data_IF_741106578828
#
_entry.id   IF_741106578828
#
_cell.length_a   1.000
_cell.length_b   1.000
_cell.length_c   1.000
_cell.angle_alpha   90.00
_cell.angle_beta   90.00
_cell.angle_gamma   90.00
#
_symmetry.space_group_name_H-M   'P 1'
#
loop_
_entity.id
_entity.type
_entity.pdbx_description
1 polymer ?
#
# COMPACT_ATOMS: atom_id res chain seq x y z
N UNK A 1 20.18 8.78 -2.25
CA UNK A 1 18.96 8.36 -3.04
C UNK A 1 18.22 7.05 -2.49
N UNK A 2 17.25 6.89 -2.43
CA UNK A 2 16.73 5.54 -1.50
C UNK A 2 16.46 4.75 -3.28
N UNK A 3 17.04 3.45 -2.59
CA UNK A 3 16.51 2.12 -3.51
C UNK A 3 15.27 2.25 -3.48
N UNK A 4 14.71 2.13 -5.02
CA UNK A 4 13.28 1.79 -5.36
C UNK A 4 12.82 0.91 -5.64
N UNK A 5 11.96 0.24 -4.79
CA UNK A 5 11.51 -1.51 -5.32
C UNK A 5 10.05 -1.17 -5.76
N UNK A 6 9.80 -1.28 -6.73
CA UNK A 6 8.94 -1.50 -8.02
C UNK A 6 7.91 -2.73 -7.09
N UNK A 7 6.99 -2.16 -7.45
CA UNK A 7 5.70 -3.36 -6.49
C UNK A 7 4.53 -3.41 -7.70
N UNK A 8 4.37 -4.67 -8.42
CA UNK A 8 2.66 -5.17 -9.24
C UNK A 8 1.84 -5.25 -8.15
N UNK A 9 0.71 -4.67 -8.56
CA UNK A 9 -0.10 -5.08 -7.73
C UNK A 9 -1.73 -5.52 -8.28
N UNK A 10 -2.56 -6.48 -7.98
CA UNK A 10 -3.54 -6.75 -8.59
C UNK A 10 -4.71 -7.19 -7.41
N UNK A 11 -5.48 -6.46 -7.11
CA UNK A 11 -6.45 -6.58 -5.98
C UNK A 11 -7.89 -6.09 -6.85
N UNK A 12 -9.07 -7.14 -6.13
CA UNK A 12 -10.40 -7.61 -6.50
C UNK A 12 -10.92 -7.74 -5.52
N UNK A 13 -12.23 -7.81 -5.92
CA UNK A 13 -13.07 -8.13 -5.05
C UNK A 13 -14.78 -6.91 -5.81
N UNK A 14 -16.36 -7.72 -4.94
CA UNK A 14 -17.14 -7.01 -5.08
C UNK A 14 -17.68 -5.82 -4.96
N UNK A 15 -18.00 -5.22 -5.97
CA UNK A 15 -17.42 -3.69 -6.22
C UNK A 15 -17.92 -3.05 -4.87
N UNK A 16 -19.23 -3.29 -4.33
CA UNK A 16 -19.79 -2.92 -2.57
C UNK A 16 -18.80 -2.72 -1.64
N UNK A 17 -17.88 -3.57 -1.56
CA UNK A 17 -16.43 -4.49 -0.34
C UNK A 17 -15.17 -3.41 -1.12
N UNK A 18 -15.08 -3.76 -2.49
CA UNK A 18 -14.09 -2.75 -3.18
C UNK A 18 -14.07 -0.96 -2.69
N UNK A 19 -15.61 -0.47 -3.02
CA UNK A 19 -15.90 0.82 -2.40
C UNK A 19 -15.23 0.94 -1.17
N UNK A 20 -15.51 0.30 -0.04
CA UNK A 20 -15.31 0.42 1.39
C UNK A 20 -14.17 0.28 1.40
N UNK A 21 -13.33 -0.29 0.92
CA UNK A 21 -12.04 -0.29 0.72
C UNK A 21 -11.40 1.06 0.69
N UNK A 22 -11.96 1.42 -0.70
CA UNK A 22 -11.18 2.83 -1.39
C UNK A 22 -11.66 4.07 -0.47
N UNK A 23 -12.96 4.07 0.13
CA UNK A 23 -13.24 5.11 0.92
C UNK A 23 -12.64 4.97 2.13
N UNK A 24 -12.10 3.87 2.92
CA UNK A 24 -11.52 3.49 4.13
C UNK A 24 -9.86 3.70 4.50
N UNK A 25 -9.77 2.36 3.01
CA UNK A 25 -7.78 2.82 3.36
C UNK A 25 -7.30 3.44 2.04
N UNK A 26 -7.47 4.02 1.06
CA UNK A 26 -7.47 4.27 -0.03
C UNK A 26 -7.78 5.62 -0.52
N UNK A 27 -7.09 6.79 -1.48
CA UNK A 27 -7.37 8.11 -1.57
C UNK A 27 -7.49 7.85 -3.07
N UNK A 28 -8.69 8.70 -3.33
CA UNK A 28 -8.70 9.17 -4.94
C UNK A 28 -7.74 9.95 -5.67
N UNK A 29 -7.09 10.35 -6.80
CA UNK A 29 -6.10 11.04 -7.56
C UNK A 29 -7.56 11.79 -7.67
N UNK A 30 -7.18 13.65 -6.14
CA UNK A 30 -8.28 14.51 -6.50
C UNK A 30 -8.19 16.12 -7.75
N UNK A 31 -6.90 15.43 -8.54
CA UNK A 31 -6.51 16.46 -9.43
C UNK A 31 -7.09 15.90 -11.12
N UNK A 32 -6.45 14.41 -11.46
CA UNK A 32 -6.67 13.64 -12.62
C UNK A 32 -7.84 13.12 -12.64
N UNK A 33 -8.45 11.75 -12.06
CA UNK A 33 -9.79 11.10 -12.63
C UNK A 33 -9.58 10.21 -10.90
N UNK A 34 -11.10 10.05 -10.72
CA UNK A 34 -11.52 9.31 -9.68
C UNK A 34 -11.13 7.70 -10.10
N UNK A 35 -10.43 7.32 -11.40
CA UNK A 35 -10.44 6.06 -11.90
C UNK A 35 -8.75 5.99 -11.00
N UNK A 36 -8.33 6.77 -10.82
CA UNK A 36 -6.70 6.61 -10.13
C UNK A 36 -6.58 6.87 -8.73
N UNK A 37 -5.85 6.21 -7.94
CA UNK A 37 -5.85 5.99 -6.23
C UNK A 37 -4.75 5.35 -5.95
N UNK A 38 -4.61 5.85 -4.54
CA UNK A 38 -3.07 5.25 -3.95
C UNK A 38 -3.44 4.28 -2.92
N UNK A 39 -2.71 3.38 -2.10
CA UNK A 39 -3.47 2.76 -1.04
C UNK A 39 -2.75 3.75 -0.18
N UNK A 40 -3.54 3.98 0.94
CA UNK A 40 -2.73 4.80 1.99
C UNK A 40 -2.01 3.82 3.30
N UNK A 41 -1.17 3.88 3.45
CA UNK A 41 -0.37 3.12 4.66
C UNK A 41 -0.43 3.52 5.69
N UNK A 42 -0.54 4.50 6.26
CA UNK A 42 -1.06 5.12 7.28
C UNK A 42 -2.32 5.10 7.80
N UNK A 43 -3.36 4.65 6.77
CA UNK A 43 -4.72 4.36 7.10
C UNK A 43 -4.57 2.74 6.93
N UNK A 44 -3.83 2.15 6.73
CA UNK A 44 -4.29 0.24 6.77
C UNK A 44 -2.97 0.42 8.11
N UNK A 45 -2.26 0.79 8.44
CA UNK A 45 -1.35 0.80 9.39
C UNK A 45 -1.11 2.28 10.20
N UNK A 46 -1.88 2.06 10.93
CA UNK A 46 -1.34 3.93 11.57
C UNK A 46 -0.29 3.76 12.13
N UNK A 47 0.65 5.14 11.89
CA UNK A 47 1.85 5.01 12.47
C UNK A 47 1.90 6.60 13.26
N UNK A 48 2.28 6.18 15.04
CA UNK A 48 2.16 7.42 15.94
C UNK A 48 3.94 8.08 15.85
N UNK A 49 3.75 9.03 16.30
CA UNK A 49 4.70 9.90 16.26
C UNK A 49 5.93 9.62 17.31
N UNK A 50 7.10 9.09 16.90
CA UNK A 50 8.35 8.65 17.90
C UNK A 50 9.33 9.79 18.30
N UNK A 51 9.62 10.27 19.49
CA UNK A 51 10.35 11.52 19.90
C UNK A 51 11.70 11.03 19.33
N UNK A 52 12.58 12.04 18.89
CA UNK A 52 14.43 11.56 18.54
C UNK A 52 14.89 11.58 19.89
N UNK A 53 15.69 10.17 19.20
CA UNK A 53 16.96 9.84 20.59
C UNK A 53 17.84 10.61 20.33
N UNK A 54 18.24 10.83 21.43
CA UNK A 54 19.88 11.93 21.82
C UNK A 54 20.88 10.84 20.70
N UNK A 55 21.39 12.38 19.70
CA UNK A 55 22.28 12.00 19.13
C UNK A 55 21.96 11.46 17.59
N UNK A 56 20.62 11.26 17.38
CA UNK A 56 20.14 10.96 16.23
C UNK A 56 20.02 12.12 15.23
N UNK A 57 20.18 11.93 14.09
CA UNK A 57 19.70 13.03 12.59
C UNK A 57 18.14 13.34 13.19
N UNK A 58 17.55 14.35 12.76
CA UNK A 58 16.34 14.75 12.55
C UNK A 58 15.38 13.63 11.77
N UNK A 59 14.30 13.14 12.01
CA UNK A 59 13.35 12.33 11.35
C UNK A 59 14.34 11.09 11.09
N UNK A 60 15.56 10.45 11.41
CA UNK A 60 15.95 9.12 11.27
C UNK A 60 14.88 7.90 12.42
N UNK A 61 14.76 8.33 13.56
CA UNK A 61 14.28 7.41 14.36
C UNK A 61 12.45 7.33 13.86
N UNK A 62 11.35 8.30 13.23
CA UNK A 62 10.61 8.33 12.88
C UNK A 62 10.41 7.24 11.48
N UNK A 63 11.59 7.79 10.76
CA UNK A 63 11.49 6.82 9.44
C UNK A 63 11.70 5.21 10.03
N UNK A 64 13.21 4.81 11.01
CA UNK A 64 13.10 3.84 11.01
C UNK A 64 11.81 3.01 11.56
N UNK A 65 10.66 3.88 12.54
CA UNK A 65 9.66 3.15 13.33
C UNK A 65 8.59 2.74 11.86
N UNK A 66 8.63 3.89 10.98
CA UNK A 66 7.84 3.41 9.88
C UNK A 66 8.14 2.21 8.75
N UNK A 67 9.69 1.84 8.34
CA UNK A 67 9.92 0.68 7.93
C UNK A 67 9.69 -1.01 8.60
N UNK A 68 9.83 0.04 10.30
CA UNK A 68 9.44 -1.77 10.97
C UNK A 68 8.07 -1.82 10.74
N UNK A 69 7.21 -0.74 10.69
CA UNK A 69 5.49 -1.29 10.69
C UNK A 69 5.57 -1.15 9.49
N UNK A 70 5.47 -0.65 8.56
CA UNK A 70 5.13 -0.62 7.04
C UNK A 70 5.94 -1.76 6.11
N UNK A 71 7.43 -1.76 6.06
CA UNK A 71 8.19 -2.61 5.46
C UNK A 71 8.70 -1.80 4.41
N UNK A 72 8.68 -0.53 4.49
CA UNK A 72 9.25 0.38 3.57
C UNK A 72 9.21 1.58 4.36
N UNK A 73 10.26 2.96 4.23
CA UNK A 73 10.61 4.16 4.54
C UNK A 73 9.51 5.21 4.61
N UNK A 74 8.33 5.04 3.81
CA UNK A 74 7.69 5.75 3.91
C UNK A 74 6.00 5.68 3.46
N UNK A 75 5.09 6.33 3.27
CA UNK A 75 4.38 6.14 2.74
C UNK A 75 3.81 6.26 1.05
N UNK A 76 2.87 5.29 0.33
CA UNK A 76 2.79 5.75 -0.88
C UNK A 76 2.20 6.81 -1.08
N UNK A 77 2.92 7.48 -2.38
CA UNK A 77 2.46 9.41 -2.90
C UNK A 77 2.05 9.23 -4.24
N UNK A 78 2.03 8.40 -4.69
CA UNK A 78 1.59 8.37 -6.36
C UNK A 78 0.29 7.58 -6.22
N UNK A 79 -0.51 8.55 -7.18
CA UNK A 79 -2.00 7.96 -7.68
C UNK A 79 -1.80 6.94 -8.77
N UNK A 80 -1.13 5.86 -8.71
CA UNK A 80 -0.33 4.85 -9.68
C UNK A 80 -1.55 4.02 -9.51
N UNK A 81 -2.71 3.28 -9.08
CA UNK A 81 -3.44 2.31 -9.18
C UNK A 81 -4.53 2.41 -10.26
N UNK A 82 -4.70 2.15 -10.81
CA UNK A 82 -6.20 2.35 -11.98
C UNK A 82 -6.99 1.58 -11.36
N UNK A 83 -8.53 2.08 -11.14
CA UNK A 83 -9.85 1.64 -10.57
C UNK A 83 -10.55 1.22 -12.14
N UNK A 84 -11.09 0.15 -11.97
CA UNK A 84 -11.75 -0.69 -13.42
C UNK A 84 -13.17 -1.84 -12.36
N UNK A 85 -14.05 -1.00 -13.25
CA UNK A 85 -15.27 -1.75 -12.53
C UNK A 85 -16.41 -2.39 -14.01
N UNK A 86 -15.72 -4.07 -13.60
CA UNK A 86 -16.67 -4.67 -14.43
C UNK A 86 -17.87 -5.39 -13.69
N UNK A 87 -19.22 -4.77 -14.16
CA UNK A 87 -20.31 -5.37 -13.26
C UNK A 87 -20.29 -5.55 -11.59
N UNK A 88 -20.25 -6.65 -10.53
CA UNK A 88 -20.41 -6.49 -9.60
C UNK A 88 -19.11 -6.37 -9.38
N UNK A 89 -17.85 -6.75 -10.17
CA UNK A 89 -16.55 -6.62 -9.68
C UNK A 89 -15.56 -5.34 -9.98
N UNK A 90 -14.85 -4.95 -8.98
CA UNK A 90 -13.43 -4.44 -9.24
C UNK A 90 -12.66 -4.29 -9.07
N UNK A 91 -11.33 -3.95 -9.78
CA UNK A 91 -10.64 -3.85 -9.65
C UNK A 91 -9.42 -2.75 -9.19
N UNK A 92 -8.25 -2.93 -8.42
CA UNK A 92 -7.38 -2.14 -8.39
C UNK A 92 -5.87 -2.44 -8.80
N UNK A 93 -5.67 -2.46 -9.29
CA UNK A 93 -4.20 -2.56 -10.80
C UNK A 93 -3.26 -1.27 -10.88
N UNK A 94 -1.89 -1.95 -10.61
CA UNK A 94 -0.95 -0.67 -11.39
C UNK A 94 0.23 -0.87 -10.63
N UNK A 95 1.43 -0.12 -10.76
CA UNK A 95 2.81 -0.05 -10.55
C UNK A 95 2.82 0.83 -9.57
N UNK A 96 3.39 0.60 -8.63
CA UNK A 96 3.79 1.79 -7.39
C UNK A 96 5.12 1.43 -6.70
N UNK A 97 5.77 2.81 -6.63
CA UNK A 97 6.96 2.59 -6.44
C UNK A 97 7.58 2.64 -4.21
N UNK A 98 8.07 2.53 -4.19
CA UNK A 98 8.17 1.67 -2.70
C UNK A 98 9.46 2.28 -2.08
N UNK A 99 10.44 2.96 -0.93
CA UNK A 99 11.73 2.94 -0.65
C UNK A 99 12.24 2.12 0.15
N UNK A 100 13.33 1.52 -0.22
CA UNK A 100 14.25 0.89 0.34
C UNK A 100 13.62 -0.86 0.31
N UNK A 101 12.38 -0.98 0.12
CA UNK A 101 11.54 -2.34 0.02
C UNK A 101 10.32 -2.35 -0.28
N UNK A 102 9.65 -3.69 -0.46
CA UNK A 102 8.28 -3.99 -0.58
C UNK A 102 7.75 -3.55 0.68
N UNK A 103 6.07 -2.95 0.87
CA UNK A 103 5.55 -2.83 2.11
C UNK A 103 4.74 -3.79 2.45
N UNK A 104 5.68 -5.10 3.15
CA UNK A 104 5.36 -6.02 3.32
C UNK A 104 4.06 -6.17 4.17
N UNK A 105 4.34 -5.80 5.13
CA UNK A 105 3.33 -5.68 6.42
C UNK A 105 1.92 -5.19 6.23
N UNK A 106 2.10 -4.19 5.21
CA UNK A 106 1.13 -3.54 4.99
C UNK A 106 0.05 -4.51 4.19
N UNK A 107 0.88 -5.03 3.09
CA UNK A 107 0.00 -6.31 2.31
C UNK A 107 -0.70 -7.15 3.56
N UNK A 108 0.34 -7.72 4.57
CA UNK A 108 0.07 -8.93 5.04
C UNK A 108 -1.63 -8.19 5.75
N UNK A 109 -1.64 -6.94 6.97
CA UNK A 109 -2.43 -6.46 6.91
C UNK A 109 -3.56 -6.27 6.19
N UNK A 110 -3.67 -6.07 4.64
CA UNK A 110 -4.46 -5.73 4.03
C UNK A 110 -5.49 -7.54 3.92
N UNK A 111 -4.65 -8.78 3.63
CA UNK A 111 -4.98 -9.85 3.66
C UNK A 111 -5.50 -10.16 4.54
N UNK A 112 -5.45 -9.70 6.17
CA UNK A 112 -6.12 -9.97 7.53
C UNK A 112 -7.57 -9.09 7.04
N UNK A 113 -7.06 -8.30 6.38
CA UNK A 113 -8.66 -7.49 6.75
C UNK A 113 -9.57 -7.85 5.68
N UNK A 114 -9.31 -8.64 4.45
CA UNK A 114 -9.68 -9.23 3.46
C UNK A 114 -10.52 -10.66 4.38
N UNK A 115 -9.56 -11.00 5.16
CA UNK A 115 -10.64 -12.36 5.58
C UNK A 115 -11.07 -12.28 6.77
N UNK A 116 -10.83 -11.10 7.49
CA UNK A 116 -11.41 -10.43 8.69
C UNK A 116 -12.66 -9.32 9.23
N UNK A 117 -12.76 -8.83 8.03
CA UNK A 117 -13.70 -7.82 8.09
C UNK A 117 -14.65 -8.14 6.78
N UNK A 118 -16.05 -8.22 7.46
CA UNK A 118 -17.13 -8.74 6.51
C UNK A 118 -17.57 -7.55 5.78
N UNK A 119 -17.60 -6.13 6.12
CA UNK A 119 -17.27 -4.97 4.90
C UNK A 119 -16.53 -5.30 3.67
N UNK A 120 -15.60 -5.79 3.77
CA UNK A 120 -14.75 -6.53 2.63
C UNK A 120 -14.45 -7.84 2.56
N UNK A 121 -15.46 -8.43 2.70
CA UNK A 121 -15.93 -10.05 2.23
C UNK A 121 -15.70 -10.18 1.01
N UNK A 122 -15.29 -11.20 0.26
CA UNK A 122 -14.93 -12.03 -1.21
C UNK A 122 -13.54 -10.70 -1.87
N UNK A 123 -13.17 -9.76 -0.96
CA UNK A 123 -12.21 -9.15 -1.20
C UNK A 123 -10.98 -9.92 -1.23
N UNK A 124 -9.63 -9.49 -2.45
CA UNK A 124 -8.69 -10.75 -2.35
C UNK A 124 -7.00 -9.58 -3.27
N UNK A 125 -6.12 -9.83 -2.72
CA UNK A 125 -4.84 -9.40 -2.57
C UNK A 125 -3.96 -10.53 -3.99
N UNK A 126 -4.62 -10.47 -5.24
CA UNK A 126 -4.70 -11.68 -6.01
C UNK A 126 -3.23 -11.61 -6.46
N UNK A 127 -2.83 -10.61 -6.63
CA UNK A 127 -1.14 -10.01 -7.39
C UNK A 127 -0.59 -9.07 -6.37
N UNK A 128 0.60 -8.95 -5.73
CA UNK A 128 1.79 -8.41 -5.28
C UNK A 128 2.73 -8.75 -5.25
N UNK A 129 3.48 -8.60 -6.90
CA UNK A 129 5.43 -8.98 -7.04
C UNK A 129 5.88 -7.32 -6.75
N UNK A 130 7.10 -7.43 -6.61
CA UNK A 130 7.90 -6.93 -5.60
C UNK A 130 9.51 -6.56 -6.61
N UNK A 131 9.88 -6.19 -7.19
CA UNK A 131 11.50 -5.72 -7.64
C UNK A 131 12.22 -4.46 -7.32
N UNK A 132 13.43 -5.37 -6.76
CA UNK A 132 14.27 -4.02 -5.83
C UNK A 132 15.62 -3.91 -7.41
N UNK A 133 15.98 -3.41 -8.24
CA UNK A 133 16.50 -3.84 -9.48
C UNK A 133 18.11 -3.15 -8.93
N UNK A 134 17.95 -2.60 -7.98
CA UNK A 134 19.23 -2.06 -7.01
C UNK A 134 19.86 -3.20 -6.40
N UNK A 135 19.34 -4.14 -5.91
CA UNK A 135 19.61 -5.15 -5.32
C UNK A 135 19.35 -6.82 -6.05
N UNK A 136 18.75 -6.67 -7.32
CA UNK A 136 18.75 -7.93 -8.24
C UNK A 136 17.78 -8.80 -7.14
N UNK A 137 16.90 -8.10 -6.06
CA UNK A 137 15.99 -8.68 -5.44
C UNK A 137 14.75 -8.93 -6.11
N UNK A 138 13.59 -9.77 -6.29
CA UNK A 138 12.39 -9.81 -6.58
C UNK A 138 11.59 -10.82 -5.67
N UNK A 139 10.02 -10.88 -5.67
CA UNK A 139 9.33 -11.84 -4.97
C UNK A 139 7.85 -11.49 -5.36
N UNK A 140 7.35 -12.49 -4.42
CA UNK A 140 5.57 -12.24 -4.37
C UNK A 140 5.14 -11.93 -2.56
N UNK A 141 4.58 -11.24 -2.41
CA UNK A 141 3.90 -10.85 -1.01
C UNK A 141 2.40 -11.26 -0.88
#
# INVERSE_FOLDING_TARGET
MPNWCENDVYIEGPTKAMNHFLDTYCERDPERSDNFCRICFGKVIPIEQVPRKEGHCEGFDQIEHQAERWGCKWDSDGYEMMIQTHGDLMQISGTMDTPWGPPERVVERIREMFRGDPKLGGCSVDEWFYKEPGMELAGWL
#
